data_IF_287266198692
#
_entry.id   IF_287266198692
#
_cell.length_a   1.000
_cell.length_b   1.000
_cell.length_c   1.000
_cell.angle_alpha   90.00
_cell.angle_beta   90.00
_cell.angle_gamma   90.00
#
_symmetry.space_group_name_H-M   'P 1'
#
loop_
_entity.id
_entity.type
_entity.pdbx_description
1 polymer ?
#
# COMPACT_ATOMS: atom_id res chain seq x y z
N UNK A 1 6.94 -35.50 -3.61
CA UNK A 1 7.98 -34.35 -4.13
C UNK A 1 7.57 -33.38 -2.98
N UNK A 2 7.75 -32.40 -2.35
CA UNK A 2 8.16 -31.78 -1.71
C UNK A 2 8.03 -30.32 -2.67
N UNK A 3 6.90 -29.65 -3.38
CA UNK A 3 7.07 -28.37 -4.08
C UNK A 3 7.13 -27.39 -3.50
N UNK A 4 8.10 -27.02 -3.29
CA UNK A 4 8.95 -25.28 -2.27
C UNK A 4 8.26 -24.19 -3.55
N UNK A 5 7.01 -23.97 -2.83
CA UNK A 5 6.73 -22.85 -4.01
C UNK A 5 7.33 -21.37 -2.86
N UNK A 6 7.81 -20.08 -4.12
CA UNK A 6 8.62 -19.32 -3.68
C UNK A 6 7.73 -18.44 -3.46
N UNK A 7 6.97 -18.35 -2.04
CA UNK A 7 6.58 -16.91 -1.52
C UNK A 7 7.44 -15.96 -1.45
N UNK A 8 7.01 -14.68 -2.13
CA UNK A 8 7.82 -13.61 -2.16
C UNK A 8 7.50 -12.41 -0.89
N UNK A 9 7.87 -13.19 0.23
CA UNK A 9 7.95 -12.42 1.44
C UNK A 9 8.91 -11.09 0.88
N UNK A 10 8.53 -10.13 0.94
CA UNK A 10 8.73 -8.68 1.17
C UNK A 10 8.82 -8.19 2.44
N UNK A 11 9.91 -7.96 2.99
CA UNK A 11 9.91 -7.63 4.48
C UNK A 11 8.90 -6.36 4.47
N UNK A 12 8.10 -7.35 5.25
CA UNK A 12 7.10 -5.58 6.56
C UNK A 12 7.30 -4.74 6.76
N UNK A 13 7.08 -3.71 6.16
CA UNK A 13 7.65 -2.42 6.77
C UNK A 13 7.14 -2.55 8.34
N UNK A 14 8.09 -2.18 9.30
CA UNK A 14 7.50 -1.96 10.54
C UNK A 14 6.23 -1.31 10.21
N UNK A 15 5.49 -1.90 11.74
CA UNK A 15 4.06 -1.07 11.80
C UNK A 15 4.29 -0.18 13.39
N UNK A 16 3.38 0.85 13.50
CA UNK A 16 3.35 1.92 14.83
C UNK A 16 2.01 1.73 14.52
N UNK A 17 1.24 1.11 16.02
CA UNK A 17 -0.07 1.04 16.59
C UNK A 17 -0.02 2.03 17.89
N UNK A 18 -0.85 3.14 17.77
CA UNK A 18 -1.57 3.57 19.08
C UNK A 18 -3.05 3.88 19.00
N UNK A 19 -3.34 4.28 20.29
CA UNK A 19 -4.72 4.83 20.48
C UNK A 19 -4.96 6.58 20.21
N UNK A 20 -5.89 6.47 19.24
CA UNK A 20 -6.15 7.71 19.15
C UNK A 20 -6.47 8.84 19.97
N UNK A 21 -6.00 10.04 19.73
CA UNK A 21 -6.12 11.38 20.92
C UNK A 21 -6.19 12.49 20.76
N UNK A 22 -6.87 13.74 21.79
CA UNK A 22 -6.87 14.62 21.19
C UNK A 22 -5.97 15.70 20.77
N UNK A 23 -4.57 15.07 21.37
CA UNK A 23 -3.34 15.26 20.77
C UNK A 23 -3.04 15.06 19.41
N UNK A 24 -3.42 13.85 19.02
CA UNK A 24 -2.88 13.70 17.61
C UNK A 24 -3.32 14.35 16.44
N UNK A 25 -5.14 14.94 16.59
CA UNK A 25 -5.99 15.30 16.06
C UNK A 25 -5.22 16.67 15.50
N UNK A 26 -5.01 17.82 16.97
CA UNK A 26 -4.52 18.75 17.01
C UNK A 26 -3.05 18.87 16.26
N UNK A 27 -2.18 17.62 16.42
CA UNK A 27 -0.59 17.68 15.45
C UNK A 27 -1.11 17.51 14.02
N UNK A 28 -2.57 17.14 13.62
CA UNK A 28 -2.69 16.87 12.01
C UNK A 28 -3.23 18.50 11.86
N UNK A 29 -4.29 18.86 12.69
CA UNK A 29 -4.61 20.35 12.49
C UNK A 29 -3.64 21.30 12.03
N UNK A 30 -2.61 21.28 13.19
CA UNK A 30 -1.55 22.41 13.25
C UNK A 30 -0.67 22.43 12.46
N UNK A 31 -0.08 21.23 11.59
CA UNK A 31 0.67 20.73 10.71
C UNK A 31 -0.18 20.80 9.36
N UNK A 32 -1.40 21.32 8.96
CA UNK A 32 -2.42 21.67 7.85
C UNK A 32 -2.30 19.86 7.72
N UNK A 33 -2.05 19.01 7.80
CA UNK A 33 -2.73 17.43 7.41
C UNK A 33 -4.46 17.29 7.85
N UNK A 34 -5.03 17.01 6.42
CA UNK A 34 -6.50 17.11 6.67
C UNK A 34 -6.68 15.61 6.80
N UNK A 35 -7.74 15.16 7.67
CA UNK A 35 -7.99 14.07 8.12
C UNK A 35 -9.57 13.25 6.99
N UNK A 36 -9.68 13.86 6.04
CA UNK A 36 -11.20 14.01 5.05
C UNK A 36 -10.90 15.08 4.24
N UNK A 37 -11.01 15.07 2.68
CA UNK A 37 -11.86 15.58 1.88
C UNK A 37 -13.01 16.29 1.82
N UNK A 38 -12.88 17.46 1.94
CA UNK A 38 -14.23 18.25 2.07
C UNK A 38 -13.70 18.74 3.74
N UNK A 39 -14.00 20.08 4.21
CA UNK A 39 -13.51 20.54 5.53
C UNK A 39 -14.62 20.04 7.15
N UNK A 40 -15.29 19.62 6.55
CA UNK A 40 -16.48 19.26 7.67
C UNK A 40 -15.76 18.81 8.82
N UNK A 41 -15.35 19.17 9.79
CA UNK A 41 -14.78 19.29 11.15
C UNK A 41 -14.58 17.47 11.54
N UNK A 42 -13.48 16.85 11.12
CA UNK A 42 -13.37 15.56 11.23
C UNK A 42 -13.12 14.87 12.53
N UNK A 43 -13.14 16.33 13.60
CA UNK A 43 -13.08 15.73 15.24
C UNK A 43 -14.34 16.65 15.34
N UNK A 44 -15.65 16.18 15.50
CA UNK A 44 -16.30 16.73 16.87
C UNK A 44 -16.04 15.30 17.75
N UNK A 45 -15.93 15.76 18.73
CA UNK A 45 -15.88 14.95 20.10
C UNK A 45 -17.14 13.89 19.64
N UNK A 46 -18.54 13.83 19.00
CA UNK A 46 -19.70 13.62 18.74
C UNK A 46 -19.31 13.04 17.38
N UNK A 47 -18.68 13.23 16.14
CA UNK A 47 -18.46 12.68 15.54
C UNK A 47 -18.48 10.88 15.24
N UNK A 48 -19.14 10.70 15.77
CA UNK A 48 -19.29 8.89 15.74
C UNK A 48 -18.48 8.00 14.85
N UNK A 49 -18.77 8.37 13.64
CA UNK A 49 -18.41 8.12 12.16
C UNK A 49 -16.77 7.68 11.48
N UNK A 50 -16.05 8.82 12.00
CA UNK A 50 -14.69 9.08 11.85
C UNK A 50 -13.59 8.97 12.56
N UNK A 51 -13.75 9.32 13.57
CA UNK A 51 -12.60 9.09 14.52
C UNK A 51 -13.47 9.67 16.26
N UNK A 52 -12.90 8.83 16.18
CA UNK A 52 -13.16 8.64 18.40
C UNK A 52 -11.97 8.29 19.22
N UNK A 53 -12.37 8.68 20.58
CA UNK A 53 -11.25 8.73 21.60
C UNK A 53 -11.13 7.10 21.84
N UNK A 54 -9.53 6.82 21.32
CA UNK A 54 -9.22 5.40 21.58
C UNK A 54 -9.33 4.56 20.27
N UNK A 55 -9.69 5.33 19.32
CA UNK A 55 -9.66 4.18 18.28
C UNK A 55 -8.00 3.84 17.56
N UNK A 56 -7.98 2.63 17.49
CA UNK A 56 -6.95 1.90 17.26
C UNK A 56 -6.43 2.19 16.05
N UNK A 57 -4.89 2.70 15.65
CA UNK A 57 -4.82 3.30 14.57
C UNK A 57 -3.06 2.70 14.50
N UNK A 58 -3.18 1.75 13.19
CA UNK A 58 -2.11 1.61 12.54
C UNK A 58 -1.43 1.78 11.30
N UNK A 59 -0.15 2.48 11.46
CA UNK A 59 0.37 3.38 10.51
C UNK A 59 1.74 2.41 10.23
N UNK A 60 2.47 2.45 8.75
CA UNK A 60 3.51 1.95 8.37
C UNK A 60 4.19 2.49 9.17
N UNK A 61 5.67 2.62 9.02
CA UNK A 61 7.27 3.47 9.24
C UNK A 61 7.43 4.02 8.15
N UNK A 62 8.11 4.82 8.49
CA UNK A 62 8.50 6.18 7.38
C UNK A 62 7.30 6.83 6.85
N UNK A 63 6.11 6.49 7.03
CA UNK A 63 4.82 7.36 6.37
C UNK A 63 5.50 9.28 6.80
N UNK A 64 5.52 10.17 5.12
CA UNK A 64 5.35 11.07 5.32
C UNK A 64 3.68 12.22 4.79
N UNK A 65 3.92 13.08 5.73
CA UNK A 65 2.58 13.71 5.91
C UNK A 65 3.02 15.15 5.12
N UNK A 66 3.06 15.80 3.64
CA UNK A 66 3.39 17.02 3.43
C UNK A 66 2.35 18.45 4.58
N UNK A 67 2.21 19.40 4.29
CA UNK A 67 1.59 20.16 4.94
C UNK A 67 0.41 20.14 3.38
N UNK A 68 -0.73 20.34 3.98
CA UNK A 68 -2.18 20.87 3.11
C UNK A 68 -2.52 19.21 2.67
N UNK A 69 -1.81 17.87 2.50
CA UNK A 69 -1.84 16.49 2.42
C UNK A 69 -3.65 16.34 3.20
N UNK A 70 -4.30 15.49 2.35
CA UNK A 70 -5.34 15.20 2.70
C UNK A 70 -5.04 13.55 2.96
N UNK A 71 -5.16 13.29 4.11
CA UNK A 71 -5.52 11.15 4.50
C UNK A 71 -7.06 10.85 4.52
N UNK A 72 -6.90 9.45 4.21
CA UNK A 72 -8.13 8.82 4.27
C UNK A 72 -8.62 8.39 5.61
N UNK A 73 -9.73 8.50 6.08
CA UNK A 73 -9.99 8.23 7.64
C UNK A 73 -9.55 7.07 7.97
N UNK A 74 -8.77 7.01 9.37
CA UNK A 74 -7.77 5.84 9.98
C UNK A 74 -6.54 5.35 8.79
N UNK A 75 -6.40 5.70 7.64
CA UNK A 75 -5.53 5.09 6.74
C UNK A 75 -4.27 6.44 6.66
N UNK A 76 -3.24 6.02 6.89
CA UNK A 76 -1.86 7.26 6.31
C UNK A 76 -1.11 6.06 5.15
N UNK A 77 -0.57 7.22 4.64
CA UNK A 77 0.07 6.98 3.54
C UNK A 77 1.04 8.54 3.71
N UNK A 78 2.15 8.19 2.48
CA UNK A 78 2.90 9.08 2.12
C UNK A 78 2.12 10.19 1.04
N UNK A 79 1.95 11.53 1.14
CA UNK A 79 1.35 11.92 0.42
C UNK A 79 2.11 13.33 0.69
N UNK A 80 2.51 13.48 -0.42
CA UNK A 80 2.60 15.63 -1.02
C UNK A 80 1.40 16.10 -0.95
N UNK A 81 2.03 17.58 -1.04
CA UNK A 81 0.76 18.48 -0.61
C UNK A 81 -0.08 19.03 -1.31
N UNK A 82 -1.09 19.41 -1.20
CA UNK A 82 -1.76 19.45 -1.66
C UNK A 82 -2.43 18.67 -2.78
N UNK A 83 -2.63 17.43 -2.34
CA UNK A 83 -3.22 15.75 -2.79
C UNK A 83 -4.01 15.25 -2.08
N UNK A 84 -5.01 14.58 -2.76
CA UNK A 84 -5.95 14.16 -1.70
C UNK A 84 -6.72 12.70 -2.04
N UNK A 85 -6.01 12.02 -1.78
CA UNK A 85 -6.70 10.57 -1.40
C UNK A 85 -7.73 10.36 -0.67
N UNK A 86 -8.64 9.61 -1.56
CA UNK A 86 -10.39 9.30 -0.98
C UNK A 86 -10.59 8.13 -0.94
N UNK A 87 -9.54 7.38 -1.29
CA UNK A 87 -9.62 5.78 -1.31
C UNK A 87 -8.47 5.09 -0.28
N UNK A 88 -8.96 3.94 0.59
CA UNK A 88 -7.91 3.39 1.19
C UNK A 88 -6.95 2.38 0.63
N UNK A 89 -6.07 2.82 1.14
CA UNK A 89 -4.47 1.78 1.00
C UNK A 89 -4.51 1.11 1.56
N UNK A 90 -3.80 -0.19 1.14
CA UNK A 90 -2.76 -1.47 1.84
C UNK A 90 -1.35 -1.06 1.89
N UNK A 91 -0.92 -0.14 2.78
CA UNK A 91 0.44 -0.21 2.97
C UNK A 91 0.75 1.27 2.97
N UNK A 92 1.80 1.92 3.02
CA UNK A 92 2.62 3.25 2.90
C UNK A 92 2.96 3.47 1.23
N UNK A 93 1.90 3.63 0.47
CA UNK A 93 2.01 4.00 -0.74
C UNK A 93 2.78 5.62 -1.18
N UNK A 94 3.64 5.74 -1.95
CA UNK A 94 3.92 7.23 -1.99
C UNK A 94 3.16 7.79 -3.53
N UNK A 95 2.55 9.30 -2.74
CA UNK A 95 1.89 9.80 -3.40
C UNK A 95 2.58 11.22 -3.61
N UNK A 96 2.93 11.81 -4.87
CA UNK A 96 3.39 13.20 -4.98
C UNK A 96 2.19 14.34 -4.88
N UNK A 97 3.04 15.20 -5.16
CA UNK A 97 2.04 16.65 -4.71
C UNK A 97 0.90 16.84 -5.98
N UNK A 98 0.09 17.95 -5.81
CA UNK A 98 -1.22 17.89 -6.95
C UNK A 98 -1.99 16.56 -7.33
N UNK A 99 -1.57 15.53 -6.57
CA UNK A 99 -2.19 14.56 -6.88
C UNK A 99 -3.90 14.40 -6.86
N UNK A 100 -4.81 13.97 -7.48
CA UNK A 100 -6.40 13.59 -6.89
C UNK A 100 -6.32 12.05 -7.17
N UNK A 101 -6.75 11.47 -5.85
CA UNK A 101 -6.54 10.34 -6.07
C UNK A 101 -8.57 10.01 -5.59
N UNK A 102 -9.40 9.25 -6.71
CA UNK A 102 -10.69 9.58 -6.44
C UNK A 102 -11.13 8.01 -5.49
N UNK A 103 -12.51 8.19 -4.93
CA UNK A 103 -12.83 6.78 -4.57
C UNK A 103 -12.59 5.84 -5.11
N UNK A 104 -12.64 4.62 -4.54
CA UNK A 104 -12.78 3.21 -5.06
C UNK A 104 -11.70 2.90 -6.04
N UNK A 105 -10.18 3.86 -6.25
CA UNK A 105 -9.10 3.48 -6.56
C UNK A 105 -8.46 2.13 -5.89
N UNK A 106 -7.68 1.37 -6.53
CA UNK A 106 -6.96 0.51 -6.13
C UNK A 106 -5.24 0.32 -6.72
N UNK A 107 -5.03 0.26 -5.79
CA UNK A 107 -3.16 -0.24 -6.40
C UNK A 107 -3.33 -1.75 -6.76
N UNK A 108 -3.02 -1.78 -8.12
CA UNK A 108 -2.88 -3.35 -8.59
C UNK A 108 -1.41 -3.77 -7.16
N UNK A 109 -1.47 -5.13 -7.44
CA UNK A 109 -0.69 -6.09 -6.56
C UNK A 109 0.85 -5.79 -7.00
N UNK A 110 1.56 -6.92 -6.54
CA UNK A 110 2.79 -6.93 -6.91
C UNK A 110 3.36 -6.72 -8.55
N UNK A 111 4.66 -5.79 -8.60
CA UNK A 111 4.88 -5.31 -9.95
C UNK A 111 5.03 -7.38 -10.53
N UNK A 112 5.32 -6.83 -11.46
CA UNK A 112 4.97 -7.88 -12.60
C UNK A 112 6.83 -8.04 -12.79
N UNK A 113 7.49 -9.40 -12.72
CA UNK A 113 8.75 -9.65 -13.27
C UNK A 113 8.98 -8.71 -14.33
N UNK A 114 9.61 -7.64 -14.64
CA UNK A 114 10.21 -7.49 -15.59
C UNK A 114 11.47 -8.05 -16.34
N UNK A 115 11.90 -9.15 -15.52
CA UNK A 115 13.31 -10.08 -15.86
C UNK A 115 13.06 -11.18 -16.31
N UNK A 116 11.35 -11.32 -17.35
CA UNK A 116 11.06 -12.76 -17.46
C UNK A 116 10.31 -12.11 -19.22
N UNK A 117 10.52 -13.58 -19.99
CA UNK A 117 9.76 -12.82 -21.19
C UNK A 117 8.46 -12.75 -21.52
N UNK A 118 7.56 -12.94 -20.70
CA UNK A 118 6.33 -12.19 -20.48
C UNK A 118 6.04 -11.43 -18.96
N UNK A 119 5.23 -10.52 -19.23
CA UNK A 119 4.58 -10.38 -17.43
C UNK A 119 3.62 -10.73 -17.27
N UNK A 120 2.76 -11.85 -18.05
CA UNK A 120 2.02 -12.58 -17.48
C UNK A 120 1.81 -13.15 -16.47
N UNK A 121 1.05 -13.50 -16.00
CA UNK A 121 1.06 -14.61 -14.07
C UNK A 121 1.36 -15.81 -14.20
N UNK A 122 1.71 -16.44 -15.63
CA UNK A 122 1.87 -17.96 -16.17
C UNK A 122 3.11 -18.25 -15.61
N UNK A 123 4.15 -17.03 -15.76
CA UNK A 123 5.54 -17.34 -15.19
C UNK A 123 5.72 -16.61 -14.00
N UNK A 124 4.20 -16.59 -12.76
CA UNK A 124 5.19 -16.61 -11.20
C UNK A 124 3.99 -16.60 -10.57
N UNK A 125 3.11 -17.22 -10.89
CA UNK A 125 1.87 -17.79 -10.18
C UNK A 125 1.87 -18.92 -9.65
N UNK A 126 2.94 -19.75 -10.33
CA UNK A 126 3.18 -21.24 -9.69
C UNK A 126 2.20 -22.28 -10.38
N UNK A 127 1.08 -21.72 -10.72
CA UNK A 127 0.22 -22.57 -11.67
C UNK A 127 0.51 -23.51 -12.80
N UNK A 128 1.31 -22.57 -13.68
CA UNK A 128 2.37 -23.70 -15.15
C UNK A 128 3.23 -24.30 -14.14
N UNK A 129 3.48 -24.46 -13.02
CA UNK A 129 4.59 -25.54 -12.20
C UNK A 129 3.53 -26.77 -12.01
N UNK A 130 2.28 -26.40 -11.68
CA UNK A 130 2.03 -27.31 -10.80
C UNK A 130 0.81 -27.68 -12.44
N UNK A 131 0.71 -27.48 -13.37
CA UNK A 131 0.24 -28.17 -14.43
C UNK A 131 0.86 -29.24 -15.21
N UNK A 132 2.51 -28.44 -15.14
CA UNK A 132 3.55 -28.92 -15.85
C UNK A 132 3.91 -30.82 -15.09
N UNK A 133 3.83 -30.40 -13.72
CA UNK A 133 4.05 -31.55 -12.92
C UNK A 133 2.77 -32.76 -12.95
N UNK A 134 1.65 -32.20 -13.31
CA UNK A 134 0.74 -32.99 -13.31
C UNK A 134 0.60 -34.23 -14.64
N UNK A 135 0.72 -32.64 -15.85
CA UNK A 135 0.35 -33.50 -17.46
C UNK A 135 1.91 -34.43 -17.91
N UNK A 136 2.84 -33.64 -17.29
CA UNK A 136 4.42 -34.36 -18.07
C UNK A 136 5.67 -34.61 -17.28
N UNK A 137 4.78 -34.70 -16.05
CA UNK A 137 6.06 -35.40 -14.74
C UNK A 137 7.15 -34.59 -14.88
N UNK A 138 7.20 -33.70 -15.18
CA UNK A 138 8.14 -32.52 -14.91
C UNK A 138 8.41 -31.29 -14.12
N UNK A 139 9.31 -31.13 -13.66
CA UNK A 139 10.00 -30.04 -13.10
C UNK A 139 10.09 -28.50 -13.92
N UNK A 140 9.56 -27.74 -14.33
CA UNK A 140 9.23 -26.68 -14.66
C UNK A 140 9.90 -25.79 -13.97
N UNK A 141 11.32 -25.41 -14.23
CA UNK A 141 11.59 -23.82 -13.51
C UNK A 141 11.98 -22.85 -14.37
N UNK A 142 11.19 -21.87 -13.83
CA UNK A 142 11.54 -20.32 -15.11
C UNK A 142 12.52 -19.51 -15.01
N UNK A 143 13.39 -19.70 -15.25
CA UNK A 143 15.05 -19.10 -15.58
C UNK A 143 15.01 -17.42 -15.63
N UNK A 144 15.33 -16.52 -14.76
CA UNK A 144 15.47 -14.88 -15.50
C UNK A 144 15.90 -14.81 -16.60
N UNK A 145 15.94 -13.71 -17.39
CA UNK A 145 16.79 -13.58 -17.97
C UNK A 145 17.44 -12.58 -17.10
N UNK A 146 19.12 -13.22 -17.92
CA UNK A 146 20.44 -12.73 -17.70
C UNK A 146 20.31 -11.37 -18.48
N UNK A 147 20.22 -10.29 -17.90
CA UNK A 147 20.30 -9.09 -19.05
C UNK A 147 21.45 -8.83 -18.77
N UNK A 148 22.86 -8.53 -19.71
CA UNK A 148 23.63 -8.28 -19.55
C UNK A 148 23.68 -6.78 -19.96
N UNK A 149 24.70 -5.48 -19.62
CA UNK A 149 24.35 -4.30 -20.43
C UNK A 149 25.37 -4.64 -21.54
N UNK A 150 25.24 -3.93 -22.56
CA UNK A 150 26.26 -4.08 -23.91
C UNK A 150 27.39 -3.09 -23.43
N UNK A 151 27.72 -3.04 -23.40
CA UNK A 151 29.26 -1.86 -23.06
C UNK A 151 29.32 -0.72 -23.80
#
# INVERSE_FOLDING_TARGET
>A
MKVQLYKFTEDKNKTLTFRWTKKHFEFCMDNKIFLNHKGKKSYKERNLFLFSKGDKITIEDNVIAEEYSTMPVKNFSSVGAFSFPTCHFSGNIRIGRFCSIASNVKIMGENHPLNRFTTHMMTYNGEFDKFAMSEFERSWTLKPFITKPEN
#
